data_IF_342016406145
#
_entry.id   IF_342016406145
#
_cell.length_a   1.000
_cell.length_b   1.000
_cell.length_c   1.000
_cell.angle_alpha   90.00
_cell.angle_beta   90.00
_cell.angle_gamma   90.00
#
_symmetry.space_group_name_H-M   'P 1'
#
loop_
_entity.id
_entity.type
_entity.pdbx_description
1 polymer ?
#
# COMPACT_ATOMS: atom_id res chain seq x y z
N UNK A 1 25.54 22.21 -0.79
CA UNK A 1 24.18 21.29 -0.15
C UNK A 1 23.47 21.30 -1.25
N UNK A 2 22.75 19.95 -1.18
CA UNK A 2 22.28 19.52 -1.87
C UNK A 2 20.47 20.31 -2.08
N UNK A 3 20.02 20.92 -2.85
CA UNK A 3 18.78 21.51 -2.49
C UNK A 3 17.80 20.32 -2.67
N UNK A 4 16.77 19.85 -1.70
CA UNK A 4 16.33 19.16 -2.06
C UNK A 4 15.11 19.57 -2.63
N UNK A 5 14.56 18.83 -2.92
CA UNK A 5 13.37 18.88 -4.18
C UNK A 5 11.92 19.23 -3.08
N UNK A 6 11.18 19.60 -3.72
CA UNK A 6 9.74 19.40 -2.45
C UNK A 6 8.73 18.27 -2.67
N UNK A 7 9.36 17.43 -3.49
CA UNK A 7 8.79 16.00 -3.39
C UNK A 7 9.67 14.84 -2.45
N UNK A 8 11.07 15.36 -2.34
CA UNK A 8 11.53 14.83 -1.09
C UNK A 8 11.52 15.05 -0.08
N UNK A 9 11.45 16.68 0.36
CA UNK A 9 10.75 17.34 1.51
C UNK A 9 9.63 17.00 1.86
N UNK A 10 8.32 16.62 1.41
CA UNK A 10 7.61 15.65 1.37
C UNK A 10 7.57 13.95 2.19
N UNK A 11 8.62 13.70 1.44
CA UNK A 11 8.83 11.72 1.38
C UNK A 11 9.36 12.19 2.93
N UNK A 12 10.43 12.72 3.03
CA UNK A 12 11.46 12.80 4.44
C UNK A 12 10.18 13.01 6.01
N UNK A 13 9.56 14.35 5.48
CA UNK A 13 8.23 14.27 6.28
C UNK A 13 7.34 13.22 6.88
N UNK A 14 6.65 12.49 5.67
CA UNK A 14 5.85 11.10 5.76
C UNK A 14 7.04 10.39 6.65
N UNK A 15 8.20 9.95 5.72
CA UNK A 15 8.89 8.83 6.54
C UNK A 15 9.46 9.44 7.63
N UNK A 16 9.82 10.15 8.49
CA UNK A 16 9.42 11.09 10.10
C UNK A 16 8.31 10.43 10.83
N UNK A 17 7.25 10.85 10.49
CA UNK A 17 6.08 10.42 10.93
C UNK A 17 5.53 8.85 11.17
N UNK A 18 6.16 8.31 9.96
CA UNK A 18 5.97 6.91 10.08
C UNK A 18 6.82 5.81 10.99
N UNK A 19 8.26 6.60 11.12
CA UNK A 19 8.82 6.21 11.82
C UNK A 19 8.75 6.77 13.26
N UNK A 20 8.42 7.57 13.88
CA UNK A 20 7.97 8.41 15.25
C UNK A 20 6.90 7.64 15.70
N UNK A 21 5.92 7.35 14.71
CA UNK A 21 4.28 6.81 15.41
C UNK A 21 4.05 5.56 13.77
N UNK A 22 4.31 4.74 13.86
CA UNK A 22 4.38 3.46 12.64
C UNK A 22 2.73 2.63 13.24
N UNK A 23 2.13 2.40 12.48
CA UNK A 23 0.65 2.00 12.55
C UNK A 23 0.84 0.10 13.09
N UNK A 24 -0.03 -0.19 14.17
CA UNK A 24 0.32 -1.30 14.34
C UNK A 24 0.35 -2.43 14.06
N UNK A 25 1.24 -3.59 13.76
CA UNK A 25 2.13 -4.58 12.58
C UNK A 25 2.48 -3.55 11.45
N UNK A 26 2.84 -2.71 11.19
CA UNK A 26 3.79 -1.95 10.20
C UNK A 26 5.34 -1.08 10.79
N UNK A 27 6.27 -1.73 9.83
CA UNK A 27 7.36 -1.03 10.11
C UNK A 27 7.77 -0.83 8.86
N UNK A 28 9.12 0.58 8.87
CA UNK A 28 9.81 0.69 8.08
C UNK A 28 11.37 0.41 8.04
N UNK A 29 11.33 0.23 6.93
CA UNK A 29 13.16 0.12 6.55
C UNK A 29 13.94 1.06 6.36
N UNK A 30 13.92 1.76 8.07
CA UNK A 30 14.78 3.58 7.71
C UNK A 30 15.81 3.94 6.89
N UNK A 31 16.90 2.88 7.31
CA UNK A 31 18.52 2.75 6.61
C UNK A 31 18.06 2.92 5.20
N UNK A 32 17.45 1.93 4.65
CA UNK A 32 17.31 1.84 3.17
C UNK A 32 16.34 2.67 2.84
N UNK A 33 15.52 3.60 3.20
CA UNK A 33 14.74 4.70 3.16
C UNK A 33 15.93 6.09 3.48
N UNK A 34 16.18 6.04 4.40
CA UNK A 34 17.42 6.68 4.08
C UNK A 34 18.32 7.08 2.71
N UNK A 35 18.69 6.18 2.79
CA UNK A 35 19.35 6.15 1.40
C UNK A 35 18.89 6.29 -0.10
N UNK A 36 17.75 5.89 -0.15
CA UNK A 36 16.72 6.12 -1.41
C UNK A 36 15.25 6.67 -1.14
N UNK A 37 15.23 8.14 -0.46
CA UNK A 37 14.10 8.08 -0.12
C UNK A 37 13.02 8.03 -1.56
N UNK A 38 13.12 7.66 -2.90
CA UNK A 38 12.20 7.60 -3.61
C UNK A 38 11.52 5.99 -3.30
N UNK A 39 12.66 5.09 -2.99
CA UNK A 39 12.19 3.71 -2.58
C UNK A 39 12.32 3.30 -1.22
N UNK A 40 11.05 3.02 -0.36
CA UNK A 40 10.79 2.42 0.28
C UNK A 40 10.24 0.41 0.76
N UNK A 41 11.51 0.21 1.60
CA UNK A 41 10.55 -1.37 1.92
C UNK A 41 10.07 -1.16 3.53
N UNK A 42 8.60 -1.47 3.17
CA UNK A 42 7.76 -1.83 4.29
C UNK A 42 7.24 -2.89 5.08
N UNK A 43 7.68 -3.42 6.55
CA UNK A 43 7.14 -4.57 6.76
C UNK A 43 6.41 -4.49 7.16
N UNK A 44 5.02 -5.58 7.01
CA UNK A 44 3.45 -5.28 7.55
C UNK A 44 3.61 -6.96 8.42
N UNK A 45 2.51 -7.41 9.35
CA UNK A 45 2.46 -7.89 9.95
C UNK A 45 1.21 -8.30 9.94
N UNK A 46 0.79 -9.72 9.48
CA UNK A 46 -1.22 -9.90 9.53
C UNK A 46 -1.52 -9.41 11.07
N UNK A 47 -2.87 -8.44 11.24
CA UNK A 47 -3.26 -8.48 12.42
C UNK A 47 -4.03 -10.03 12.86
N UNK A 48 -3.83 -10.24 14.38
CA UNK A 48 -4.66 -11.08 14.93
C UNK A 48 -5.52 -11.32 14.77
N UNK A 49 -6.73 -12.48 14.29
CA UNK A 49 -7.68 -12.90 14.63
C UNK A 49 -8.34 -12.94 12.66
N UNK A 50 -7.41 -12.21 12.26
CA UNK A 50 -7.07 -12.22 10.77
C UNK A 50 -7.08 -13.72 9.86
N UNK A 51 -6.92 -14.08 8.91
CA UNK A 51 -6.94 -15.28 8.16
C UNK A 51 -5.18 -15.47 7.50
N UNK A 52 -4.28 -13.91 8.35
CA UNK A 52 -3.42 -13.78 7.82
C UNK A 52 -2.05 -13.67 9.18
N UNK A 53 -3.11 -14.15 10.09
CA UNK A 53 -2.31 -14.06 11.69
C UNK A 53 -1.08 -14.56 11.94
N UNK A 54 -0.10 -13.90 12.27
CA UNK A 54 1.31 -14.89 12.49
C UNK A 54 2.50 -14.52 11.12
N UNK A 55 1.30 -14.13 9.75
CA UNK A 55 2.18 -14.01 8.43
C UNK A 55 2.75 -12.59 8.31
N UNK A 56 3.99 -12.44 7.52
CA UNK A 56 4.51 -11.40 7.40
C UNK A 56 4.96 -11.06 6.30
N UNK A 57 4.85 -9.80 5.65
CA UNK A 57 4.35 -9.39 4.35
C UNK A 57 5.69 -8.45 4.07
N UNK A 58 6.33 -8.17 3.01
CA UNK A 58 6.60 -7.22 2.45
C UNK A 58 6.10 -6.10 1.56
N UNK A 59 6.14 -5.17 1.48
CA UNK A 59 5.32 -4.02 0.78
C UNK A 59 6.92 -3.41 0.29
N UNK A 60 7.12 -3.08 -0.65
CA UNK A 60 7.87 -2.15 -1.48
C UNK A 60 6.80 -0.66 -2.00
N UNK A 61 7.72 0.30 -1.99
CA UNK A 61 7.37 1.33 -2.05
C UNK A 61 7.74 2.39 -3.00
N UNK A 62 7.23 2.46 -4.17
CA UNK A 62 8.32 3.47 -5.32
C UNK A 62 7.70 4.72 -5.62
N UNK A 63 8.39 5.93 -5.38
CA UNK A 63 7.86 7.10 -5.77
C UNK A 63 8.25 7.81 -6.91
N UNK A 64 7.54 8.46 -7.50
CA UNK A 64 7.71 8.96 -8.66
C UNK A 64 8.64 10.59 -8.25
N UNK A 65 9.14 11.13 -9.04
CA UNK A 65 9.56 12.38 -9.03
C UNK A 65 8.49 13.52 -9.01
N UNK A 66 6.74 13.16 -9.35
CA UNK A 66 5.88 13.73 -8.97
C UNK A 66 4.97 13.99 -7.91
N UNK A 67 5.27 12.87 -7.15
CA UNK A 67 4.73 12.43 -5.87
C UNK A 67 4.55 14.08 -5.12
N UNK A 68 3.45 14.25 -3.76
CA UNK A 68 2.77 13.95 -4.28
C UNK A 68 1.12 13.39 -5.28
N UNK A 69 1.46 14.42 -5.86
CA UNK A 69 0.42 15.03 -7.40
C UNK A 69 0.61 13.05 -7.92
N UNK A 70 1.35 12.00 -8.37
CA UNK A 70 1.11 10.79 -8.59
C UNK A 70 1.63 10.40 -7.56
N UNK A 71 0.31 9.08 -7.06
CA UNK A 71 0.51 8.09 -6.08
C UNK A 71 1.93 7.34 -6.32
N UNK A 72 2.35 6.28 -5.36
CA UNK A 72 3.10 5.35 -5.04
C UNK A 72 2.71 4.31 -5.98
N UNK A 73 3.66 3.55 -6.28
CA UNK A 73 3.51 2.27 -7.24
C UNK A 73 4.16 1.36 -5.87
N UNK A 74 2.42 0.93 -5.14
CA UNK A 74 2.92 -0.04 -3.64
C UNK A 74 2.69 -1.78 -4.53
N UNK A 75 3.40 -2.54 -4.27
CA UNK A 75 3.53 -3.80 -4.45
C UNK A 75 4.22 -4.88 -3.35
N UNK A 76 3.53 -5.78 -3.20
CA UNK A 76 4.00 -6.49 -2.64
C UNK A 76 5.18 -7.48 -2.99
N UNK A 77 6.03 -7.40 -2.08
CA UNK A 77 7.39 -7.94 -2.43
C UNK A 77 7.96 -9.32 -1.39
N UNK A 78 8.85 -10.37 -1.94
CA UNK A 78 9.20 -11.34 -0.83
C UNK A 78 8.51 -12.60 -1.32
N UNK A 79 8.97 -13.57 -0.92
CA UNK A 79 8.47 -15.23 -0.92
C UNK A 79 6.68 -15.10 -0.36
N UNK A 80 6.38 -14.54 0.45
CA UNK A 80 5.02 -14.59 0.85
C UNK A 80 4.32 -13.38 0.54
N UNK A 81 3.52 -13.76 -0.49
CA UNK A 81 2.16 -12.59 -1.15
C UNK A 81 0.96 -12.92 -0.56
N UNK A 82 0.12 -12.37 -0.07
CA UNK A 82 -1.21 -12.70 0.59
C UNK A 82 -2.20 -13.07 -0.55
N UNK A 83 -2.33 -14.18 -0.39
CA UNK A 83 -3.72 -14.79 -1.43
C UNK A 83 -4.86 -13.64 -1.04
N UNK A 84 -5.02 -12.75 -2.21
CA UNK A 84 -6.20 -11.88 -1.46
C UNK A 84 -7.37 -11.67 -2.58
N UNK A 85 -8.25 -11.50 -2.92
CA UNK A 85 -9.13 -10.47 -3.74
C UNK A 85 -8.76 -9.67 -4.41
N UNK A 86 -7.96 -9.00 -3.79
CA UNK A 86 -7.43 -7.33 -4.41
C UNK A 86 -5.97 -7.20 -4.49
N UNK A 87 -4.81 -8.73 -4.49
CA UNK A 87 -3.62 -8.69 -4.65
C UNK A 87 -3.56 -10.22 -5.91
N UNK A 88 -2.58 -9.61 -6.51
CA UNK A 88 -2.62 -10.37 -7.64
C UNK A 88 -1.00 -11.52 -7.50
N UNK A 89 -0.84 -12.76 -7.77
CA UNK A 89 0.48 -13.14 -7.98
C UNK A 89 1.58 -12.54 -8.09
N UNK A 90 1.90 -11.48 -9.23
CA UNK A 90 3.01 -10.98 -8.75
C UNK A 90 3.07 -9.97 -7.82
N UNK A 91 2.40 -9.61 -6.84
CA UNK A 91 2.56 -8.65 -6.16
C UNK A 91 1.74 -7.16 -6.15
N UNK A 92 1.01 -7.04 -7.54
CA UNK A 92 0.55 -5.90 -7.41
C UNK A 92 -0.81 -5.84 -6.91
N UNK A 93 -1.33 -4.64 -6.43
CA UNK A 93 -2.26 -4.33 -5.22
C UNK A 93 -3.34 -3.39 -6.02
N UNK A 94 -4.60 -3.76 -5.73
CA UNK A 94 -6.20 -3.17 -6.67
C UNK A 94 -6.60 -2.63 -5.78
N UNK A 95 -6.05 -1.15 -5.62
CA UNK A 95 -6.85 -0.08 -4.17
C UNK A 95 -7.25 0.81 -5.04
N UNK A 96 -8.26 1.19 -4.59
CA UNK A 96 -8.59 3.03 -5.65
C UNK A 96 -7.98 3.63 -5.23
N UNK A 97 -7.41 3.79 -4.21
CA UNK A 97 -6.38 5.27 -3.42
C UNK A 97 -5.32 4.91 -4.08
N UNK A 98 -4.66 4.05 -4.80
CA UNK A 98 -3.53 4.06 -5.51
C UNK A 98 -3.48 4.64 -7.02
N UNK A 99 -5.06 4.63 -7.02
CA UNK A 99 -5.44 5.06 -9.06
C UNK A 99 -6.30 6.32 -8.94
N UNK A 100 -7.91 5.84 -8.77
CA UNK A 100 -8.53 7.10 -9.68
C UNK A 100 -8.74 7.84 -7.84
N UNK A 101 -9.26 7.28 -6.65
CA UNK A 101 -9.05 8.06 -5.66
C UNK A 101 -7.80 8.71 -5.01
N UNK A 102 -6.53 8.34 -5.74
CA UNK A 102 -5.59 9.27 -5.29
C UNK A 102 -5.71 10.74 -4.50
N UNK A 103 -5.02 11.25 -3.86
CA UNK A 103 -5.36 12.53 -3.78
C UNK A 103 -3.98 12.57 -3.04
N UNK A 104 -3.18 13.80 -2.92
CA UNK A 104 -1.98 14.25 -2.63
C UNK A 104 -1.87 14.40 -1.02
N UNK A 105 -3.22 14.81 -0.35
CA UNK A 105 -3.44 14.55 0.96
C UNK A 105 -2.96 13.32 1.44
N UNK A 106 -3.44 12.68 0.42
CA UNK A 106 -3.18 11.06 1.04
C UNK A 106 -1.48 11.05 1.49
N UNK A 107 -0.79 10.10 2.45
CA UNK A 107 0.11 9.69 3.18
C UNK A 107 0.37 8.45 2.98
N UNK A 108 1.47 8.34 3.09
CA UNK A 108 2.15 6.56 3.13
C UNK A 108 1.70 5.70 4.13
N UNK A 109 1.31 6.29 5.54
CA UNK A 109 0.76 5.95 6.41
C UNK A 109 -0.64 5.24 6.31
N UNK A 110 -1.10 6.21 5.66
CA UNK A 110 -2.89 6.32 5.40
C UNK A 110 -2.86 4.97 4.05
N UNK A 111 -2.15 4.82 3.14
CA UNK A 111 -1.86 3.95 2.30
C UNK A 111 -1.88 2.40 3.19
N UNK A 112 -0.54 1.96 4.02
CA UNK A 112 -0.52 1.68 4.68
C UNK A 112 -1.73 0.83 5.47
N UNK A 113 -2.46 1.91 6.39
CA UNK A 113 -3.71 1.50 6.85
C UNK A 113 -4.56 0.70 6.26
N UNK A 114 -4.98 1.21 4.51
CA UNK A 114 -5.62 0.53 3.99
C UNK A 114 -5.78 -0.63 3.76
N UNK A 115 -3.89 -1.07 3.45
CA UNK A 115 -4.05 -2.14 3.18
C UNK A 115 -4.22 -3.32 4.01
N UNK A 116 -3.99 -2.96 5.80
CA UNK A 116 -4.19 -3.57 6.66
C UNK A 116 -5.41 -3.84 6.87
N UNK A 117 -6.56 -2.95 6.58
CA UNK A 117 -7.71 -2.55 6.81
C UNK A 117 -8.41 -3.60 5.33
N UNK A 118 -7.55 -3.68 4.60
CA UNK A 118 -8.04 -4.43 3.27
C UNK A 118 -8.18 -5.91 3.74
N UNK A 119 -6.90 -6.14 3.75
CA UNK A 119 -6.60 -8.14 4.53
C UNK A 119 -7.40 -8.41 5.70
N UNK A 120 -7.77 -7.41 6.70
CA UNK A 120 -8.40 -7.67 7.78
C UNK A 120 -9.59 -7.73 7.64
N UNK A 121 -10.85 -7.10 6.26
CA UNK A 121 -11.41 -7.24 6.04
C UNK A 121 -11.98 -8.59 5.25
N UNK A 122 -11.14 -9.22 4.75
CA UNK A 122 -11.31 -10.17 3.69
C UNK A 122 -11.71 -11.82 4.88
N UNK A 123 -12.69 -12.44 4.23
CA UNK A 123 -13.65 -13.50 5.09
C UNK A 123 -12.86 -14.63 3.87
N UNK A 124 -12.53 -14.68 3.01
CA UNK A 124 -11.92 -15.88 2.15
C UNK A 124 -10.52 -15.71 1.57
N UNK A 125 -9.25 -16.60 1.59
CA UNK A 125 -8.18 -16.43 0.52
C UNK A 125 -8.67 -16.62 -0.64
N UNK A 126 -9.21 -15.83 -1.22
CA UNK A 126 -9.27 -16.22 -3.04
C UNK A 126 -8.64 -15.11 -3.82
N UNK A 127 -7.86 -15.40 -4.78
CA UNK A 127 -7.24 -15.19 -5.82
C UNK A 127 -7.79 -14.09 -6.95
N UNK A 128 -8.28 -13.34 -7.52
CA UNK A 128 -8.81 -12.61 -8.51
C UNK A 128 -9.27 -13.77 -9.39
N UNK A 129 -10.08 -13.76 -10.02
CA UNK A 129 -10.33 -14.89 -11.48
C UNK A 129 -9.46 -14.93 -11.95
N UNK A 130 -9.28 -13.51 -12.26
CA UNK A 130 -8.24 -13.02 -13.99
C UNK A 130 -6.72 -13.09 -13.83
N UNK A 131 -6.15 -13.79 -12.52
CA UNK A 131 -4.78 -13.94 -12.04
C UNK A 131 -3.78 -14.73 -12.91
N UNK A 132 -4.73 -15.42 -13.65
CA UNK A 132 -3.76 -15.72 -14.94
C UNK A 132 -3.76 -14.96 -16.35
N UNK A 133 -4.62 -14.65 -16.40
CA UNK A 133 -4.60 -14.07 -17.68
C UNK A 133 -4.00 -12.71 -17.09
N UNK A 134 -4.10 -12.02 -16.41
CA UNK A 134 -3.22 -10.71 -15.58
C UNK A 134 -1.41 -11.03 -16.21
N UNK A 135 -1.52 -12.17 -14.72
CA UNK A 135 -0.37 -12.44 -15.05
C UNK A 135 0.56 -12.80 -16.47
N UNK A 136 -0.16 -13.42 -17.12
CA UNK A 136 0.23 -13.41 -18.69
C UNK A 136 0.17 -12.49 -19.28
N UNK A 137 -0.89 -11.69 -19.55
CA UNK A 137 -1.03 -10.44 -20.47
C UNK A 137 -0.02 -9.26 -20.07
N UNK A 138 -0.23 -9.06 -18.96
CA UNK A 138 1.15 -7.68 -18.70
C UNK A 138 2.15 -7.80 -18.39
N UNK A 139 2.62 -7.08 -19.42
CA UNK A 139 4.63 -6.45 -19.40
C UNK A 139 4.72 -5.66 -18.49
N UNK A 140 5.65 -5.97 -17.64
CA UNK A 140 6.59 -5.61 -16.18
C UNK A 140 5.82 -4.21 -15.70
N UNK A 141 4.57 -3.54 -16.07
CA UNK A 141 4.69 -2.23 -15.87
C UNK A 141 2.75 -1.24 -15.55
N UNK A 142 2.83 -1.74 -14.32
CA UNK A 142 1.13 -1.50 -13.91
C UNK A 142 0.56 -0.19 -14.22
N UNK A 143 1.13 0.71 -14.64
CA UNK A 143 0.68 1.98 -15.15
C UNK A 143 -0.10 1.82 -16.55
N UNK A 144 -0.07 0.67 -17.30
CA UNK A 144 -0.29 0.79 -18.37
C UNK A 144 -1.91 -0.28 -18.47
N UNK A 145 -2.29 -0.99 -17.31
CA UNK A 145 -3.58 -1.87 -17.10
C UNK A 145 -4.44 -0.80 -17.19
N UNK A 146 -5.43 -0.81 -17.81
CA UNK A 146 -6.67 -0.62 -17.56
C UNK A 146 -7.80 -1.46 -16.56
N UNK A 147 -8.14 -1.01 -15.26
CA UNK A 147 -8.42 -1.92 -14.10
C UNK A 147 -10.04 -2.01 -14.15
N UNK A 148 -10.22 -3.30 -14.06
CA UNK A 148 -12.03 -3.35 -13.95
C UNK A 148 -12.39 -3.86 -12.58
N UNK A 149 -12.86 -2.88 -11.56
CA UNK A 149 -13.04 -2.73 -10.42
C UNK A 149 -14.18 -3.76 -10.16
N UNK A 150 -14.22 -5.41 -9.76
CA UNK A 150 -15.19 -6.26 -9.68
C UNK A 150 -15.41 -5.88 -7.97
N UNK A 151 -16.37 -4.89 -7.20
CA UNK A 151 -17.21 -5.21 -5.90
C UNK A 151 -17.45 -3.86 -5.67
N UNK A 152 -18.64 -3.29 -5.11
CA UNK A 152 -19.26 -2.04 -4.58
C UNK A 152 -18.63 -2.11 -3.13
N UNK A 153 -17.65 -1.40 -2.92
CA UNK A 153 -16.60 -1.17 -1.57
C UNK A 153 -18.01 -0.23 -1.08
N UNK A 154 -18.79 -1.03 -0.05
CA UNK A 154 -19.89 0.18 0.79
C UNK A 154 -19.04 1.49 1.19
N UNK A 155 -19.45 2.57 1.02
CA UNK A 155 -18.72 3.80 1.42
C UNK A 155 -18.74 4.34 3.01
N UNK A 156 -19.23 2.63 3.86
CA UNK A 156 -20.01 2.96 5.26
C UNK A 156 -18.26 2.56 5.72
N UNK A 157 -17.79 1.62 6.06
CA UNK A 157 -16.88 1.39 6.03
C UNK A 157 -15.39 2.48 6.70
N UNK A 158 -15.03 3.07 5.66
CA UNK A 158 -14.41 4.38 5.49
C UNK A 158 -14.19 5.86 6.51
N UNK A 159 -15.67 5.77 6.66
CA UNK A 159 -15.65 7.06 7.76
C UNK A 159 -16.00 6.35 8.72
N UNK A 160 -16.32 4.98 9.44
CA UNK A 160 -15.95 4.68 10.98
C UNK A 160 -14.88 4.38 11.24
N UNK A 161 -13.85 4.02 10.68
CA UNK A 161 -12.51 3.71 10.64
C UNK A 161 -11.47 4.85 10.72
N UNK A 162 -11.97 5.66 10.23
CA UNK A 162 -11.28 7.13 9.90
C UNK A 162 -11.37 8.16 11.15
N UNK A 163 -13.15 7.71 11.68
CA UNK A 163 -13.60 8.56 12.91
C UNK A 163 -13.10 8.53 13.94
N UNK A 164 -13.35 6.88 14.50
CA UNK A 164 -12.37 6.38 15.64
C UNK A 164 -11.00 6.56 15.94
N UNK A 165 -9.99 6.90 14.98
CA UNK A 165 -8.58 6.81 14.97
C UNK A 165 -8.22 8.37 15.31
N UNK A 166 -8.79 9.52 14.59
CA UNK A 166 -8.82 10.71 14.47
C UNK A 166 -9.42 11.18 16.09
N UNK A 167 -10.29 11.12 16.37
CA UNK A 167 -10.61 11.06 18.05
C UNK A 167 -10.64 10.50 18.73
N UNK A 168 -9.07 10.72 19.34
CA UNK A 168 -8.87 10.33 20.94
C UNK A 168 -7.90 11.19 21.35
#
# INVERSE_FOLDING_TARGET
MTDMSPSERRLQKELMSLIKDPPPGVSVDAEQAEQNLLQWTIHMEGALGTLYEGEQFQLQFKFSNKYPFDSPEVTFVGSNIPIHPHVYSNGHICLSILTDDWSPALSVQSVCLSIVSMLSSCKDKQRPPDNTFYVKTCSKNPKKTKWWYHGKFSRVFFYWLCWSLFFR
#
